data_IF_592790072256
#
_entry.id   IF_592790072256
#
_cell.length_a   1.000
_cell.length_b   1.000
_cell.length_c   1.000
_cell.angle_alpha   90.00
_cell.angle_beta   90.00
_cell.angle_gamma   90.00
#
_symmetry.space_group_name_H-M   'P 1'
#
loop_
_entity.id
_entity.type
_entity.pdbx_description
1 polymer ?
#
# COMPACT_ATOMS: atom_id res chain seq x y z
N UNK A 1 -9.59 0.99 5.76
CA UNK A 1 -9.49 1.43 4.43
C UNK A 1 -8.60 2.68 4.60
N UNK A 2 -7.26 3.39 3.76
CA UNK A 2 -6.37 4.44 3.99
C UNK A 2 -7.53 5.86 5.01
N UNK A 3 -9.06 5.75 3.80
CA UNK A 3 -9.74 7.17 4.02
C UNK A 3 -10.16 6.72 5.67
N UNK A 4 -10.64 5.79 6.43
CA UNK A 4 -11.10 5.43 7.55
C UNK A 4 -10.17 5.29 8.70
N UNK A 5 -8.51 4.93 8.68
CA UNK A 5 -7.75 4.85 9.22
C UNK A 5 -6.56 6.00 9.49
N UNK A 6 -7.22 6.89 8.72
CA UNK A 6 -6.02 8.27 8.62
C UNK A 6 -6.86 9.11 9.75
N UNK A 7 -6.74 9.50 10.97
CA UNK A 7 -7.31 9.93 11.77
C UNK A 7 -5.63 11.45 12.34
N UNK A 8 -5.35 12.05 10.87
CA UNK A 8 -4.57 13.33 11.68
C UNK A 8 -2.97 12.82 11.11
N UNK A 9 -2.53 12.44 9.75
CA UNK A 9 -1.35 12.58 9.08
C UNK A 9 -0.36 11.61 8.62
N UNK A 10 -1.57 11.17 7.97
CA UNK A 10 -0.95 9.59 6.38
C UNK A 10 -1.58 10.19 5.32
N UNK A 11 -0.84 10.95 4.52
CA UNK A 11 -1.60 11.17 2.61
C UNK A 11 -2.26 12.11 3.07
N UNK A 12 -2.46 12.79 1.82
CA UNK A 12 -2.93 13.87 1.17
C UNK A 12 -3.69 14.49 -0.07
N UNK A 13 -4.77 14.56 -0.12
CA UNK A 13 -5.15 14.95 -1.25
C UNK A 13 -4.90 15.32 -2.61
N UNK A 14 -4.37 14.76 -3.81
CA UNK A 14 -3.79 15.69 -5.01
C UNK A 14 -2.17 15.46 -4.66
N UNK A 15 -1.75 14.35 -4.02
CA UNK A 15 -0.21 14.33 -3.31
C UNK A 15 0.01 12.97 -4.06
N UNK A 16 -0.99 12.23 -4.47
CA UNK A 16 -0.66 10.25 -5.32
C UNK A 16 -1.56 9.97 -4.53
N UNK A 17 -1.32 8.46 -4.93
CA UNK A 17 -1.75 7.04 -4.44
C UNK A 17 -1.21 6.85 -3.06
N UNK A 18 -1.81 6.17 -2.02
CA UNK A 18 -1.15 5.61 -0.94
C UNK A 18 -0.20 4.08 -1.02
N UNK A 19 0.95 3.95 -1.11
CA UNK A 19 1.27 2.89 -1.04
C UNK A 19 1.69 2.08 0.62
N UNK A 20 0.63 1.31 0.97
CA UNK A 20 0.59 0.70 2.14
C UNK A 20 1.82 -0.24 2.36
N UNK A 21 2.87 0.45 3.18
CA UNK A 21 3.73 -0.69 3.57
C UNK A 21 3.93 -1.66 4.21
N UNK A 22 2.99 -1.11 5.17
CA UNK A 22 3.06 -2.15 6.38
C UNK A 22 1.62 -2.05 7.25
N UNK A 23 1.02 -3.11 7.53
CA UNK A 23 0.18 -3.04 8.67
C UNK A 23 -0.08 -4.64 9.49
N UNK A 24 -0.55 -4.43 10.61
CA UNK A 24 -0.30 -6.16 11.09
C UNK A 24 -0.41 -7.39 10.52
N UNK A 25 -1.31 -7.10 9.55
CA UNK A 25 -1.57 -8.37 8.55
C UNK A 25 -0.77 -8.28 7.71
N UNK A 26 0.15 -7.61 7.16
CA UNK A 26 0.97 -7.54 5.57
C UNK A 26 1.82 -6.16 5.71
N UNK A 27 3.12 -7.18 5.45
CA UNK A 27 4.20 -6.73 5.14
C UNK A 27 4.78 -6.25 3.86
N UNK A 28 4.82 -5.08 3.36
CA UNK A 28 5.05 -5.41 1.68
C UNK A 28 6.63 -5.85 1.21
N UNK A 29 6.30 -6.55 0.30
CA UNK A 29 7.55 -7.54 -0.13
C UNK A 29 8.47 -6.38 -0.63
N UNK A 30 10.15 -6.49 -0.67
CA UNK A 30 11.00 -5.50 -1.35
C UNK A 30 10.57 -5.43 -2.54
N UNK A 31 11.09 -6.95 -3.41
CA UNK A 31 10.53 -6.82 -5.24
C UNK A 31 8.91 -6.40 -5.33
N UNK A 32 8.16 -6.42 -4.64
CA UNK A 32 6.44 -5.93 -4.84
C UNK A 32 6.99 -3.79 -4.58
N UNK A 33 7.40 -3.76 -3.33
CA UNK A 33 7.90 -2.38 -3.59
C UNK A 33 8.60 -1.81 -4.71
N UNK A 34 9.63 -2.19 -4.71
CA UNK A 34 10.50 -2.00 -6.10
C UNK A 34 10.01 -1.48 -7.16
N UNK A 35 9.14 -3.05 -7.40
CA UNK A 35 7.78 -2.92 -8.93
C UNK A 35 7.20 -2.03 -8.56
N UNK A 36 6.50 -1.68 -7.80
CA UNK A 36 5.41 -0.42 -7.44
C UNK A 36 6.02 0.78 -7.93
N UNK A 37 7.01 1.40 -7.31
CA UNK A 37 7.84 2.37 -7.12
C UNK A 37 8.60 2.59 -9.08
N UNK A 38 8.93 1.68 -9.18
CA UNK A 38 9.35 2.01 -10.60
C UNK A 38 8.18 2.24 -11.62
N UNK A 39 7.12 1.64 -11.45
CA UNK A 39 5.93 1.16 -12.59
C UNK A 39 5.32 3.08 -12.00
N UNK A 40 5.23 3.59 -11.18
CA UNK A 40 4.70 5.03 -10.33
C UNK A 40 5.73 5.92 -11.32
N UNK A 41 7.15 5.83 -10.96
CA UNK A 41 7.89 6.71 -11.84
C UNK A 41 8.23 6.60 -12.92
N UNK A 42 7.92 5.51 -13.84
CA UNK A 42 8.02 5.66 -15.42
C UNK A 42 6.37 6.58 -15.76
N UNK A 43 5.67 6.20 -15.03
CA UNK A 43 4.24 6.23 -15.50
C UNK A 43 3.75 7.88 -15.07
N UNK A 44 4.84 8.86 -14.56
CA UNK A 44 4.88 9.83 -13.77
C UNK A 44 3.93 10.09 -12.87
N UNK A 45 3.43 8.84 -11.92
CA UNK A 45 2.77 8.91 -10.75
C UNK A 45 2.96 9.22 -9.62
N UNK A 46 2.53 9.87 -9.03
CA UNK A 46 2.84 10.50 -7.68
C UNK A 46 2.02 9.60 -6.51
N UNK A 47 3.32 9.30 -5.65
CA UNK A 47 3.05 8.44 -4.69
C UNK A 47 2.92 8.44 -3.32
N UNK A 48 2.25 8.02 -2.31
CA UNK A 48 3.05 8.44 -0.61
C UNK A 48 3.14 7.33 -0.14
N UNK A 49 3.82 7.47 1.17
CA UNK A 49 3.48 5.76 2.04
C UNK A 49 2.29 5.96 3.12
N UNK A 50 1.98 4.70 3.37
CA UNK A 50 1.10 4.77 4.59
C UNK A 50 1.23 3.53 5.17
N UNK A 51 1.09 3.90 6.40
CA UNK A 51 1.27 2.84 7.60
C UNK A 51 -0.51 2.10 7.83
N UNK A 52 -0.83 1.18 7.99
CA UNK A 52 -2.16 0.94 8.15
C UNK A 52 -2.69 -0.06 9.52
N UNK A 53 -3.79 0.38 10.16
CA UNK A 53 -4.34 -0.72 11.50
C UNK A 53 -4.62 -2.43 10.65
N UNK A 54 -4.51 -2.46 9.84
CA UNK A 54 -4.77 -4.01 9.18
C UNK A 54 -5.88 -3.94 8.15
N UNK A 55 -6.86 -4.77 8.20
CA UNK A 55 -7.93 -5.12 7.78
C UNK A 55 -8.22 -4.78 5.81
N UNK A 56 -6.68 -5.14 5.41
CA UNK A 56 -6.33 -5.52 3.84
C UNK A 56 -6.87 -6.42 3.23
N UNK A 57 -7.28 -6.72 2.22
CA UNK A 57 -7.62 -7.96 1.54
C UNK A 57 -5.88 -8.62 1.14
N UNK A 58 -4.96 -7.38 0.85
CA UNK A 58 -3.64 -8.23 0.56
C UNK A 58 -3.34 -9.02 2.13
N UNK A 59 -3.77 -8.48 3.09
CA UNK A 59 -3.25 -9.24 4.85
C UNK A 59 -4.28 -11.04 4.13
N UNK A 60 -4.92 -10.87 3.37
CA UNK A 60 -5.22 -12.54 3.27
C UNK A 60 -4.63 -13.10 1.99
N UNK A 61 -4.43 -12.61 1.01
CA UNK A 61 -3.58 -12.50 0.10
C UNK A 61 -2.52 -13.24 0.14
N UNK A 62 -1.55 -12.63 0.41
CA UNK A 62 -0.64 -12.98 0.65
C UNK A 62 -0.14 -14.33 1.47
N UNK A 63 -1.50 -14.87 2.40
CA UNK A 63 -1.59 -16.16 2.93
C UNK A 63 -1.93 -17.36 2.17
N UNK A 64 -2.35 -16.95 0.54
CA UNK A 64 -2.97 -17.81 -0.43
C UNK A 64 -1.66 -18.43 -0.53
N UNK A 65 -2.00 -19.80 -1.64
CA UNK A 65 -1.12 -20.48 -2.79
C UNK A 65 0.25 -20.52 -2.19
N UNK A 66 0.71 -20.50 -0.91
CA UNK A 66 2.05 -20.87 -0.84
C UNK A 66 3.00 -19.52 -0.65
N UNK A 67 2.20 -18.39 -0.77
CA UNK A 67 2.41 -16.72 -0.70
C UNK A 67 2.65 -16.35 -1.85
N UNK A 68 1.17 -15.38 -2.08
CA UNK A 68 1.04 -14.56 -3.43
C UNK A 68 1.16 -13.44 -3.00
N UNK A 69 2.31 -12.84 -3.73
CA UNK A 69 2.66 -11.89 -3.55
C UNK A 69 2.24 -10.62 -3.47
N UNK A 70 1.60 -9.80 -2.58
CA UNK A 70 0.47 -8.58 -3.05
C UNK A 70 0.35 -7.30 -2.35
N UNK A 71 -0.41 -6.43 -2.10
CA UNK A 71 0.10 -5.25 -1.60
C UNK A 71 -1.92 -4.50 -1.47
N UNK A 72 -1.39 -3.43 -1.16
CA UNK A 72 -3.01 -2.49 -0.72
C UNK A 72 -2.32 -0.96 -1.40
N UNK A 73 -3.23 -0.70 -2.28
CA UNK A 73 -2.91 0.48 -3.12
C UNK A 73 -4.35 1.45 -2.24
N UNK A 74 -4.13 2.70 -2.09
CA UNK A 74 -5.37 3.31 -1.52
C UNK A 74 -5.23 5.02 -2.53
N UNK A 75 -6.42 5.64 -2.09
CA UNK A 75 -6.65 7.28 -2.55
C UNK A 75 -7.43 7.86 -1.22
N UNK A 76 -6.81 8.76 -1.40
CA UNK A 76 -7.47 9.62 -0.53
C UNK A 76 -8.28 11.16 -0.90
#
# INVERSE_FOLDING_TARGET
SPAGDVYGGQGKIGDGTLIRFYDPGHLLLPGMKDFLLTTAEEAGIKYQYYCGKGGTDAGAAHLKNGGDPSTTIGVC
#
